data_IF_625368742583
#
_entry.id   IF_625368742583
#
_cell.length_a   1.000
_cell.length_b   1.000
_cell.length_c   1.000
_cell.angle_alpha   90.00
_cell.angle_beta   90.00
_cell.angle_gamma   90.00
#
_symmetry.space_group_name_H-M   'P 1'
#
loop_
_entity.id
_entity.type
_entity.pdbx_description
1 polymer ?
#
# COMPACT_ATOMS: atom_id res chain seq x y z
N UNK A 1 -43.83 -10.18 4.80
CA UNK A 1 -42.93 -9.93 5.51
C UNK A 1 -42.09 -11.06 6.35
N UNK A 2 -40.86 -10.16 5.93
CA UNK A 2 -39.59 -10.75 6.33
C UNK A 2 -38.93 -12.20 6.99
N UNK A 3 -38.06 -12.24 5.84
CA UNK A 3 -36.60 -12.43 7.12
C UNK A 3 -35.43 -12.24 5.76
N UNK A 4 -34.90 -11.52 6.39
CA UNK A 4 -33.29 -10.46 5.83
C UNK A 4 -32.56 -10.79 6.82
N UNK A 5 -32.12 -11.97 6.80
CA UNK A 5 -30.43 -12.11 7.85
C UNK A 5 -29.71 -12.70 6.66
N UNK A 6 -28.81 -12.21 6.74
CA UNK A 6 -27.47 -13.00 5.76
C UNK A 6 -26.75 -12.29 4.37
N UNK A 7 -26.20 -10.97 4.42
CA UNK A 7 -25.49 -10.33 3.87
C UNK A 7 -24.80 -9.58 4.32
N UNK A 8 -23.61 -9.76 4.17
CA UNK A 8 -21.75 -9.38 4.36
C UNK A 8 -21.41 -10.51 4.68
N UNK A 9 -20.76 -11.34 4.34
CA UNK A 9 -19.40 -11.83 4.23
C UNK A 9 -19.24 -12.08 2.87
N UNK A 10 -18.75 -11.12 2.71
CA UNK A 10 -17.05 -11.20 1.14
C UNK A 10 -17.08 -9.92 1.10
N UNK A 11 -16.17 -8.88 1.53
CA UNK A 11 -16.27 -7.71 1.36
C UNK A 11 -15.00 -7.26 0.32
N UNK A 12 -13.87 -8.32 0.31
CA UNK A 12 -13.33 -8.35 -0.52
C UNK A 12 -13.81 -9.10 -2.39
N UNK A 13 -14.79 -9.48 -2.24
CA UNK A 13 -15.15 -9.71 -3.81
C UNK A 13 -15.96 -8.24 -4.27
N UNK A 14 -16.60 -7.35 -3.66
CA UNK A 14 -17.31 -6.16 -3.99
C UNK A 14 -16.04 -5.01 -4.65
N UNK A 15 -14.85 -5.12 -4.06
CA UNK A 15 -13.95 -4.19 -4.56
C UNK A 15 -13.17 -4.43 -6.33
N UNK A 16 -13.14 -5.94 -5.66
CA UNK A 16 -12.65 -6.22 -7.82
C UNK A 16 -13.80 -6.25 -8.60
N UNK A 17 -14.60 -6.81 -7.71
CA UNK A 17 -16.35 -6.75 -8.74
C UNK A 17 -16.80 -5.32 -9.06
N UNK A 18 -16.43 -4.25 -8.38
CA UNK A 18 -16.43 -2.99 -8.93
C UNK A 18 -15.46 -2.16 -10.25
N UNK A 19 -14.17 -2.46 -10.16
CA UNK A 19 -13.31 -2.31 -11.00
C UNK A 19 -13.92 -3.12 -12.47
N UNK A 20 -13.83 -4.79 -12.73
CA UNK A 20 -14.17 -5.32 -13.29
C UNK A 20 -15.76 -4.90 -14.08
N UNK A 21 -16.55 -4.50 -13.36
CA UNK A 21 -18.00 -4.13 -13.84
C UNK A 21 -17.81 -3.00 -14.71
N UNK A 22 -17.19 -1.68 -13.91
CA UNK A 22 -16.73 -0.17 -14.60
C UNK A 22 -15.71 -0.56 -16.24
N UNK A 23 -15.16 -1.39 -16.49
CA UNK A 23 -14.52 -1.46 -17.30
C UNK A 23 -15.26 -2.41 -18.58
N UNK A 24 -16.11 -3.43 -18.08
CA UNK A 24 -16.52 -4.46 -19.05
C UNK A 24 -17.99 -4.20 -19.90
N UNK A 25 -18.76 -3.47 -19.28
CA UNK A 25 -20.13 -3.00 -19.80
C UNK A 25 -20.86 -4.37 -19.21
N UNK A 26 -20.76 -5.10 -18.07
CA UNK A 26 -21.25 -6.13 -18.18
C UNK A 26 -22.65 -5.95 -17.60
N UNK A 27 -23.66 -7.20 -17.97
CA UNK A 27 -25.18 -7.22 -17.93
C UNK A 27 -25.14 -8.13 -17.12
N UNK A 28 -26.45 -7.81 -15.59
CA UNK A 28 -26.78 -8.27 -14.63
C UNK A 28 -26.73 -9.91 -15.55
N UNK A 29 -26.82 -10.56 -16.32
CA UNK A 29 -27.17 -11.84 -16.49
C UNK A 29 -25.92 -12.45 -16.55
N UNK A 30 -24.64 -12.13 -16.66
CA UNK A 30 -23.42 -12.61 -16.59
C UNK A 30 -22.97 -12.69 -15.15
N UNK A 31 -23.12 -12.33 -13.99
CA UNK A 31 -23.16 -12.25 -12.38
C UNK A 31 -23.14 -13.97 -12.15
N UNK A 32 -23.82 -15.10 -12.84
CA UNK A 32 -23.47 -16.02 -11.99
C UNK A 32 -22.04 -16.85 -12.71
N UNK A 33 -21.97 -16.53 -13.63
CA UNK A 33 -20.76 -17.06 -14.52
C UNK A 33 -18.91 -16.42 -13.92
N UNK A 34 -19.39 -15.32 -13.25
CA UNK A 34 -18.37 -14.30 -12.78
C UNK A 34 -17.96 -14.67 -11.16
N UNK A 35 -19.33 -15.10 -10.81
CA UNK A 35 -19.54 -15.76 -8.84
C UNK A 35 -18.71 -17.12 -9.35
N UNK A 36 -19.23 -17.75 -9.90
CA UNK A 36 -18.44 -19.53 -9.99
C UNK A 36 -16.77 -19.31 -10.19
N UNK A 37 -16.38 -18.69 -11.02
CA UNK A 37 -15.04 -18.33 -11.38
C UNK A 37 -14.01 -17.76 -10.11
N UNK A 38 -14.77 -16.75 -9.11
CA UNK A 38 -14.00 -17.00 -7.74
C UNK A 38 -14.31 -17.92 -6.80
N UNK A 39 -15.66 -19.16 -6.79
CA UNK A 39 -15.38 -19.69 -5.91
C UNK A 39 -14.60 -20.61 -5.85
N UNK A 40 -13.95 -20.93 -7.10
CA UNK A 40 -12.43 -21.55 -6.87
C UNK A 40 -11.23 -21.35 -7.32
N UNK A 41 -11.15 -19.87 -6.35
CA UNK A 41 -9.57 -19.23 -6.07
C UNK A 41 -9.41 -19.38 -5.03
N UNK A 42 -8.92 -20.13 -4.04
CA UNK A 42 -8.53 -20.05 -2.78
C UNK A 42 -7.27 -19.34 -3.02
N UNK A 43 -7.34 -17.87 -3.07
CA UNK A 43 -6.79 -16.95 -2.54
C UNK A 43 -6.09 -17.25 -1.06
N UNK A 44 -5.67 -18.03 -0.66
CA UNK A 44 -5.23 -18.12 0.82
C UNK A 44 -4.99 -16.72 1.57
N UNK A 45 -5.33 -16.22 2.36
CA UNK A 45 -5.79 -15.68 3.40
C UNK A 45 -4.41 -15.23 3.87
N UNK A 46 -3.68 -14.12 3.90
CA UNK A 46 -2.66 -13.53 4.57
C UNK A 46 -1.97 -14.46 5.94
N UNK A 47 -1.09 -14.76 5.95
CA UNK A 47 -0.97 -15.72 7.37
C UNK A 47 -0.63 -14.95 8.31
N UNK A 48 -0.47 -13.35 8.64
CA UNK A 48 -0.81 -12.43 9.18
C UNK A 48 -0.40 -10.96 8.75
N UNK A 49 -0.55 -10.04 10.02
CA UNK A 49 -0.35 -8.44 9.90
C UNK A 49 0.77 -8.36 8.94
N UNK A 50 1.41 -8.75 8.90
CA UNK A 50 2.64 -8.28 8.04
C UNK A 50 2.64 -8.66 6.61
N UNK A 51 2.21 -9.97 6.30
CA UNK A 51 2.47 -10.17 5.07
C UNK A 51 1.18 -9.79 4.22
N UNK A 52 -0.30 -8.99 5.05
CA UNK A 52 -0.98 -8.59 4.40
C UNK A 52 -0.70 -7.34 4.10
N UNK A 53 -0.10 -6.52 5.47
CA UNK A 53 0.37 -5.10 4.87
C UNK A 53 1.13 -5.12 3.55
N UNK A 54 2.29 -5.96 3.77
CA UNK A 54 3.12 -6.08 2.43
C UNK A 54 2.56 -6.10 1.01
N UNK A 55 1.60 -7.01 1.26
CA UNK A 55 0.41 -7.28 0.17
C UNK A 55 -0.06 -6.11 -0.24
N UNK A 56 -0.29 -5.09 0.46
CA UNK A 56 -1.32 -4.14 0.31
C UNK A 56 -0.40 -2.88 -0.59
N UNK A 57 0.72 -2.97 0.48
CA UNK A 57 1.86 -1.87 -0.10
C UNK A 57 2.38 -2.12 -1.24
N UNK A 58 2.54 -3.23 -1.58
CA UNK A 58 3.01 -3.52 -3.25
C UNK A 58 2.06 -3.80 -4.38
N UNK A 59 0.93 -4.36 -3.83
CA UNK A 59 -0.22 -3.82 -5.06
C UNK A 59 -0.49 -2.48 -5.40
N UNK A 60 -0.46 -1.69 -3.93
CA UNK A 60 -0.18 -0.07 -4.06
C UNK A 60 0.71 0.03 -5.36
N UNK A 61 1.77 -0.27 -4.88
CA UNK A 61 2.83 0.25 -5.58
C UNK A 61 3.06 -0.21 -6.95
N UNK A 62 2.31 -1.74 -6.84
CA UNK A 62 1.83 -1.75 -8.71
C UNK A 62 1.25 -1.28 -9.35
N UNK A 63 -0.09 -0.46 -8.99
CA UNK A 63 -0.99 0.22 -9.13
C UNK A 63 -0.63 1.55 -9.63
N UNK A 64 0.32 2.15 -8.98
CA UNK A 64 1.23 3.66 -9.51
C UNK A 64 1.90 3.66 -10.04
N UNK A 65 2.92 2.44 -10.11
CA UNK A 65 3.81 1.76 -10.73
C UNK A 65 3.32 1.85 -12.19
N UNK A 66 2.69 0.88 -12.98
CA UNK A 66 2.07 0.13 -14.19
C UNK A 66 0.75 0.02 -14.22
N UNK A 67 0.38 1.14 -13.84
CA UNK A 67 -2.05 1.01 -13.78
C UNK A 67 -2.15 1.79 -13.85
N UNK A 68 -1.47 3.15 -14.27
CA UNK A 68 -1.73 4.81 -14.36
C UNK A 68 -1.99 5.51 -13.31
N UNK A 69 -2.19 4.66 -11.72
CA UNK A 69 -1.98 5.14 -10.39
C UNK A 69 -0.70 6.37 -10.17
N UNK A 70 -0.08 6.74 -10.82
CA UNK A 70 0.42 7.85 -10.33
C UNK A 70 0.23 8.89 -10.56
N UNK A 71 -1.10 9.28 -11.78
CA UNK A 71 -2.08 10.16 -12.07
C UNK A 71 -2.36 10.85 -11.07
N UNK A 72 -2.64 9.90 -9.43
CA UNK A 72 -3.61 10.35 -8.60
C UNK A 72 -2.46 11.17 -7.64
N UNK A 73 -1.30 11.07 -7.89
CA UNK A 73 -0.87 11.69 -6.81
C UNK A 73 0.16 12.44 -7.35
N UNK A 74 0.73 12.21 -8.57
CA UNK A 74 1.75 13.23 -9.45
C UNK A 74 0.61 13.81 -10.39
N UNK A 75 -0.40 14.94 -10.14
CA UNK A 75 -0.68 15.78 -11.02
C UNK A 75 -0.20 16.58 -12.24
N UNK A 76 0.92 16.60 -12.22
CA UNK A 76 1.68 17.01 -13.44
C UNK A 76 2.31 18.41 -12.87
N UNK A 77 2.99 19.19 -14.17
CA UNK A 77 2.75 20.44 -13.66
C UNK A 77 3.66 20.98 -12.54
N UNK A 78 4.60 19.83 -11.49
CA UNK A 78 5.31 19.99 -10.32
C UNK A 78 4.11 19.89 -9.27
N UNK A 79 2.95 19.69 -9.52
CA UNK A 79 2.03 19.55 -8.28
C UNK A 79 2.33 18.08 -7.75
N UNK A 80 2.60 17.64 -6.79
CA UNK A 80 2.93 16.76 -6.02
C UNK A 80 2.17 16.49 -5.07
N UNK A 81 1.10 15.00 -4.48
CA UNK A 81 0.27 14.83 -3.55
C UNK A 81 1.37 14.51 -2.30
N UNK A 82 0.93 15.14 -1.18
CA UNK A 82 1.96 15.18 -0.09
C UNK A 82 1.63 14.27 0.44
N UNK A 83 2.47 13.52 1.99
CA UNK A 83 2.53 12.56 2.17
C UNK A 83 1.19 12.07 2.70
N UNK A 84 0.05 12.83 3.58
CA UNK A 84 -1.25 12.58 3.76
C UNK A 84 -2.34 12.35 3.09
N UNK A 85 -2.20 13.09 1.79
CA UNK A 85 -2.95 12.32 0.57
C UNK A 85 -2.27 11.19 -0.29
N UNK A 86 -1.60 10.86 0.15
CA UNK A 86 -0.86 9.37 -0.28
C UNK A 86 -1.57 8.61 0.47
N UNK A 87 -1.44 8.71 1.74
CA UNK A 87 -1.70 7.63 2.97
C UNK A 87 -3.46 7.84 2.60
N UNK A 88 -3.96 8.80 1.82
CA UNK A 88 -5.38 8.73 2.16
C UNK A 88 -5.84 7.77 1.15
N UNK A 89 -5.28 7.63 -0.21
CA UNK A 89 -5.07 7.33 -1.29
C UNK A 89 -5.01 5.60 -0.99
N UNK A 90 -3.97 5.29 -0.02
CA UNK A 90 -3.48 4.25 0.24
C UNK A 90 -4.56 3.58 1.37
N UNK A 91 -5.11 4.19 2.02
CA UNK A 91 -6.62 3.85 2.80
C UNK A 91 -7.63 3.26 1.84
N UNK A 92 -7.70 3.05 1.21
CA UNK A 92 -8.40 2.61 0.10
C UNK A 92 -8.55 1.15 0.06
N UNK A 93 -6.90 1.03 -0.03
CA UNK A 93 -6.63 -0.88 0.17
C UNK A 93 -7.13 -1.62 1.06
N UNK A 94 -7.54 -1.00 2.10
CA UNK A 94 -8.40 -1.61 3.13
C UNK A 94 -9.41 -2.09 3.30
N UNK A 95 -9.81 -1.41 2.46
CA UNK A 95 -11.90 -1.69 2.16
C UNK A 95 -12.06 -3.05 1.95
N UNK A 96 -13.01 -3.82 3.08
CA UNK A 96 -13.20 -5.15 2.87
C UNK A 96 -12.25 -6.05 3.69
N UNK A 97 -11.22 -5.34 4.64
CA UNK A 97 -9.58 -6.39 5.35
C UNK A 97 -10.49 -7.01 6.53
N UNK A 98 -10.60 -7.70 6.91
CA UNK A 98 -10.72 -8.80 8.38
C UNK A 98 -10.03 -7.94 9.57
N UNK A 99 -8.23 -7.15 9.24
CA UNK A 99 -8.02 -7.12 9.69
C UNK A 99 -8.06 -5.96 10.45
N UNK A 100 -7.84 -5.40 11.63
CA UNK A 100 -8.05 -4.07 12.40
C UNK A 100 -7.37 -2.74 11.88
N UNK A 101 -7.26 -2.06 11.37
CA UNK A 101 -6.48 -1.11 10.77
C UNK A 101 -6.97 0.33 11.29
N UNK A 102 -6.07 0.86 12.06
CA UNK A 102 -5.82 2.54 12.66
C UNK A 102 -5.02 2.96 12.17
N UNK A 103 -5.42 4.35 11.60
CA UNK A 103 -4.63 5.45 11.25
C UNK A 103 -5.03 6.39 12.72
N UNK A 104 -3.78 6.17 13.12
CA UNK A 104 -3.77 6.75 14.86
C UNK A 104 -3.36 8.05 14.56
N UNK A 105 -4.41 9.09 15.35
CA UNK A 105 -3.76 10.43 15.16
C UNK A 105 -3.07 10.64 16.44
N UNK A 106 -1.63 10.69 16.54
CA UNK A 106 -0.33 11.22 18.13
C UNK A 106 -1.14 10.74 19.13
N UNK A 107 -1.02 9.21 19.70
CA UNK A 107 -0.65 8.72 21.09
C UNK A 107 0.93 8.87 21.84
N UNK A 108 1.72 10.38 21.07
CA UNK A 108 2.70 10.44 22.42
C UNK A 108 4.06 9.74 21.71
N UNK A 109 4.10 9.31 21.09
CA UNK A 109 5.48 8.39 20.42
C UNK A 109 5.18 8.88 18.91
N UNK A 110 4.63 9.79 18.19
CA UNK A 110 4.49 10.52 16.86
C UNK A 110 3.68 9.50 16.24
N UNK A 111 3.31 10.09 15.14
CA UNK A 111 2.47 9.30 14.08
C UNK A 111 3.11 8.05 13.00
N UNK A 112 2.29 6.87 13.66
CA UNK A 112 2.35 6.06 12.58
C UNK A 112 1.05 5.94 11.88
N UNK A 113 0.90 6.08 10.45
CA UNK A 113 0.51 6.50 9.42
C UNK A 113 -1.07 4.90 9.06
N UNK A 114 -0.14 3.78 9.47
CA UNK A 114 -1.14 2.82 9.71
C UNK A 114 -0.26 1.46 10.69
N UNK A 115 -1.82 1.02 11.26
CA UNK A 115 -1.56 -0.12 12.21
C UNK A 115 -2.26 -1.13 11.82
N UNK A 116 -1.84 -2.33 11.57
CA UNK A 116 -2.50 -3.55 11.25
C UNK A 116 -2.51 -4.54 11.96
N UNK A 117 -3.80 -4.80 13.17
CA UNK A 117 -3.54 -5.87 13.70
C UNK A 117 -4.55 -6.96 13.61
N UNK A 118 -4.06 -8.09 13.91
CA UNK A 118 -4.77 -9.42 14.29
C UNK A 118 -4.82 -9.97 15.46
N UNK A 119 -5.55 -9.79 16.65
CA UNK A 119 -5.45 -9.49 17.86
C UNK A 119 -4.00 -8.69 18.37
N UNK A 120 -3.79 -9.27 19.65
CA UNK A 120 -3.15 -8.89 20.59
C UNK A 120 -1.40 -8.53 20.56
N UNK A 121 -1.04 -9.62 19.42
CA UNK A 121 0.31 -10.08 19.73
C UNK A 121 0.85 -9.67 18.34
N UNK A 122 0.33 -9.98 17.21
CA UNK A 122 0.50 -9.68 16.14
C UNK A 122 -0.50 -8.44 15.41
N UNK A 123 1.04 -7.78 15.09
CA UNK A 123 0.78 -5.99 14.62
C UNK A 123 1.82 -5.44 13.96
N UNK A 124 1.48 -4.98 12.87
CA UNK A 124 2.20 -4.21 11.46
C UNK A 124 2.15 -3.28 12.09
N UNK A 125 3.20 -2.15 11.71
CA UNK A 125 3.22 -1.30 11.44
C UNK A 125 3.35 -0.40 9.88
N UNK A 126 3.04 0.95 9.08
CA UNK A 126 3.14 1.01 7.95
C UNK A 126 3.05 2.93 8.10
N UNK A 127 4.44 3.24 7.96
CA UNK A 127 4.86 4.48 7.55
C UNK A 127 5.14 4.94 5.94
N UNK A 128 4.80 6.09 5.45
CA UNK A 128 4.83 6.72 4.27
C UNK A 128 5.93 7.76 4.41
N UNK A 129 6.58 7.60 3.65
CA UNK A 129 7.69 9.14 3.41
C UNK A 129 7.69 9.48 2.46
N UNK A 130 7.97 10.51 1.95
CA UNK A 130 8.06 11.73 -0.05
C UNK A 130 9.56 11.19 0.50
N UNK A 131 10.35 10.76 -0.80
CA UNK A 131 11.52 11.45 -1.37
C UNK A 131 12.09 12.73 -1.36
N UNK A 132 11.38 13.66 -1.12
CA UNK A 132 11.90 15.09 -0.76
C UNK A 132 11.94 15.39 0.61
N UNK A 133 12.05 14.23 1.36
CA UNK A 133 12.08 14.24 3.05
C UNK A 133 13.34 14.33 3.19
N UNK A 134 13.94 15.50 3.73
CA UNK A 134 15.31 15.93 3.98
C UNK A 134 16.48 15.32 5.01
N UNK A 135 14.81 14.71 5.87
CA UNK A 135 15.25 13.87 7.57
C UNK A 135 15.54 12.26 7.48
N UNK A 136 15.32 11.94 5.84
CA UNK A 136 14.72 10.42 5.61
C UNK A 136 15.95 9.14 6.05
N UNK A 137 17.51 10.42 5.64
CA UNK A 137 18.89 9.11 5.59
C UNK A 137 18.72 9.34 7.37
N UNK A 138 18.16 10.40 8.34
CA UNK A 138 18.48 10.25 10.07
C UNK A 138 17.02 9.03 10.56
N UNK A 139 15.81 9.20 9.80
CA UNK A 139 15.36 8.35 9.98
C UNK A 139 15.10 6.54 9.94
N UNK A 140 15.99 6.58 8.45
CA UNK A 140 16.05 5.28 8.45
C UNK A 140 17.29 4.53 9.24
N UNK A 141 18.35 5.87 10.09
CA UNK A 141 19.46 5.20 10.19
C UNK A 141 19.07 5.07 11.43
N UNK A 142 18.27 5.98 12.23
CA UNK A 142 17.91 4.98 13.75
C UNK A 142 16.71 3.89 13.70
N UNK A 143 16.11 4.07 12.42
CA UNK A 143 15.39 2.18 12.45
C UNK A 143 16.03 1.52 12.82
N UNK A 144 17.53 1.66 12.06
CA UNK A 144 18.52 0.47 11.79
C UNK A 144 19.50 0.25 13.15
N UNK A 145 19.67 1.21 14.09
CA UNK A 145 20.44 0.98 15.09
C UNK A 145 18.96 0.73 16.09
N UNK A 146 17.76 1.23 16.37
CA UNK A 146 17.03 0.63 17.09
C UNK A 146 16.30 -1.39 16.94
N UNK A 147 16.80 -1.36 15.62
CA UNK A 147 16.79 -3.28 15.09
C UNK A 147 18.20 -4.07 15.74
N UNK A 148 19.57 -3.52 15.90
CA UNK A 148 20.77 -3.63 16.05
C UNK A 148 20.72 -3.92 17.66
N UNK A 149 19.83 -3.01 18.37
CA UNK A 149 19.79 -3.43 19.84
C UNK A 149 18.56 -3.66 20.55
N UNK A 150 17.44 -4.09 19.66
CA UNK A 150 16.75 -4.45 19.83
C UNK A 150 16.31 -5.93 19.46
N UNK A 151 16.83 -6.92 19.76
CA UNK A 151 16.48 -8.42 19.14
C UNK A 151 15.31 -9.01 18.78
N UNK A 152 14.21 -8.25 18.84
CA UNK A 152 12.47 -8.13 18.98
C UNK A 152 12.50 -7.62 17.56
N UNK A 153 11.52 -8.79 16.77
CA UNK A 153 10.90 -8.38 15.56
C UNK A 153 9.92 -7.02 15.35
N UNK A 154 9.62 -6.09 15.43
CA UNK A 154 8.56 -4.93 15.10
C UNK A 154 8.97 -5.07 13.39
N UNK A 155 7.06 -5.62 13.21
CA UNK A 155 6.97 -6.04 12.00
C UNK A 155 6.48 -3.96 11.73
N UNK A 156 7.68 -4.15 10.86
CA UNK A 156 6.98 -2.13 10.55
C UNK A 156 7.64 -2.59 8.48
N UNK A 157 7.02 -1.34 8.14
CA UNK A 157 7.43 -1.35 6.31
C UNK A 157 7.16 0.01 6.15
N UNK A 158 8.22 0.81 5.84
CA UNK A 158 9.00 1.89 5.18
C UNK A 158 8.46 2.35 3.81
N UNK A 159 7.40 2.83 3.22
CA UNK A 159 6.90 3.61 1.71
C UNK A 159 7.20 4.39 1.77
N UNK A 160 8.52 4.81 0.64
CA UNK A 160 9.28 5.86 -0.10
C UNK A 160 8.74 6.23 -1.19
N UNK A 161 8.04 7.25 -1.38
CA UNK A 161 7.35 7.87 -2.84
C UNK A 161 8.37 8.35 -3.54
N UNK A 162 8.51 8.46 -4.59
CA UNK A 162 9.20 9.80 -5.76
C UNK A 162 8.63 10.42 -6.82
N UNK A 163 8.96 11.21 -6.67
CA UNK A 163 8.23 11.88 -7.76
C UNK A 163 9.34 12.16 -8.97
N UNK A 164 10.21 12.62 -8.52
CA UNK A 164 11.40 12.85 -9.92
C UNK A 164 12.08 11.84 -9.42
N UNK A 165 13.34 12.14 -10.65
CA UNK A 165 14.36 11.18 -10.82
C UNK A 165 15.22 11.53 -9.83
N UNK A 166 15.81 12.57 -9.58
CA UNK A 166 16.55 13.35 -8.48
C UNK A 166 16.39 12.81 -6.97
N UNK A 167 14.90 12.90 -6.77
CA UNK A 167 14.58 11.72 -5.36
C UNK A 167 14.73 10.49 -5.47
N UNK A 168 14.56 9.38 -6.49
CA UNK A 168 14.99 8.03 -6.74
C UNK A 168 16.10 7.82 -6.67
N UNK A 169 17.13 8.36 -7.35
CA UNK A 169 18.70 8.54 -7.07
C UNK A 169 19.08 8.86 -5.48
N UNK A 170 18.64 9.87 -5.25
CA UNK A 170 18.97 10.23 -3.51
C UNK A 170 18.64 9.00 -2.69
N UNK A 171 17.12 8.78 -3.09
CA UNK A 171 17.30 7.69 -2.22
C UNK A 171 17.28 6.11 -2.09
N UNK A 172 17.91 5.90 -3.32
CA UNK A 172 18.94 4.47 -3.35
C UNK A 172 19.99 4.85 -3.32
N UNK A 173 20.85 5.52 -3.28
CA UNK A 173 22.21 5.91 -2.84
C UNK A 173 21.41 5.94 -1.08
N UNK A 174 21.03 6.30 -0.58
CA UNK A 174 20.62 6.54 1.17
C UNK A 174 20.38 4.98 1.17
N UNK A 175 19.57 4.23 0.53
CA UNK A 175 19.28 2.96 1.15
C UNK A 175 20.51 2.03 0.85
N UNK A 176 21.42 2.17 -0.06
CA UNK A 176 22.90 1.27 -0.86
C UNK A 176 23.20 1.76 0.47
N UNK A 177 23.80 3.02 1.10
CA UNK A 177 24.65 3.70 2.11
C UNK A 177 24.89 2.79 3.37
N UNK A 178 23.12 2.87 3.83
CA UNK A 178 22.39 2.10 4.85
C UNK A 178 22.09 0.34 5.11
N UNK A 179 22.35 0.07 3.95
CA UNK A 179 22.71 -1.43 3.39
C UNK A 179 20.98 -1.89 3.34
N UNK A 180 20.38 -1.23 3.13
CA UNK A 180 18.65 -1.45 2.82
C UNK A 180 18.26 -1.25 1.39
N UNK A 181 19.06 -1.55 0.86
CA UNK A 181 18.50 -1.67 -0.88
C UNK A 181 17.85 -3.01 -1.20
N UNK A 182 18.43 -3.58 -0.52
CA UNK A 182 17.05 -5.30 -0.38
C UNK A 182 16.27 -5.43 0.12
N UNK A 183 16.48 -4.76 1.64
CA UNK A 183 15.20 -4.78 3.01
C UNK A 183 13.60 -4.77 2.21
N UNK A 184 13.22 -6.10 2.32
CA UNK A 184 11.85 -6.18 1.72
C UNK A 184 10.65 -5.07 2.66
N UNK A 185 11.28 -4.85 3.89
CA UNK A 185 9.89 -3.92 4.56
C UNK A 185 10.55 -2.26 4.44
N UNK A 186 10.90 -1.95 3.37
CA UNK A 186 11.75 -0.57 2.66
C UNK A 186 11.51 -0.92 1.27
N UNK A 187 9.76 -0.66 0.63
CA UNK A 187 9.35 0.05 -0.37
C UNK A 187 8.94 1.24 -1.04
N UNK A 188 10.54 1.16 -2.06
CA UNK A 188 10.40 2.50 -3.13
C UNK A 188 9.73 2.21 -4.13
N UNK A 189 8.61 3.37 -3.89
CA UNK A 189 7.41 3.56 -5.36
C UNK A 189 8.30 4.77 -6.14
N UNK A 190 7.99 4.28 -7.04
CA UNK A 190 8.26 5.53 -8.83
C UNK A 190 6.77 5.74 -8.82
N UNK A 191 6.67 7.10 -8.45
CA UNK A 191 5.29 7.86 -9.09
C UNK A 191 5.60 9.13 -9.94
N UNK A 192 7.14 8.54 -10.82
CA UNK A 192 7.24 9.31 -11.84
C UNK A 192 6.35 9.57 -12.76
N UNK A 193 6.23 10.91 -13.48
CA UNK A 193 5.58 10.82 -14.73
C UNK A 193 5.65 11.11 -16.23
N UNK A 194 7.57 10.97 -16.18
CA UNK A 194 8.19 11.48 -17.06
C UNK A 194 8.74 10.37 -17.68
N UNK A 195 8.41 9.07 -16.70
CA UNK A 195 8.83 7.76 -17.21
C UNK A 195 8.16 6.45 -17.24
N UNK A 196 6.92 7.24 -17.69
CA UNK A 196 5.29 6.49 -17.91
C UNK A 196 4.94 6.55 -19.21
N UNK A 197 6.08 6.05 -20.56
CA UNK A 197 5.24 5.90 -21.82
C UNK A 197 4.24 5.74 -21.71
N UNK A 198 3.29 5.83 -22.85
CA UNK A 198 1.86 5.35 -23.12
C UNK A 198 2.08 3.91 -24.01
N UNK A 199 1.85 2.69 -23.63
CA UNK A 199 1.95 1.62 -24.85
C UNK A 199 1.43 1.97 -26.39
N UNK A 200 1.01 2.99 -26.47
CA UNK A 200 0.57 3.28 -27.82
C UNK A 200 2.02 3.77 -28.73
N UNK A 201 2.74 4.26 -27.69
CA UNK A 201 4.45 5.17 -28.02
C UNK A 201 4.88 4.64 -27.83
N UNK A 202 5.32 3.37 -26.79
CA UNK A 202 6.53 2.23 -27.03
C UNK A 202 6.47 1.56 -27.66
#
# INVERSE_FOLDING_TARGET
>A
MQQWVGIIQDTDALSVLAITVAREGVRARDWHRIRNAHEGADVAEPANSYSEALHHVMAFKHYIENQDGYRLINKGEGYFANERDVQTYFGLAWIGTTSDVNREPNNGRGPVDFKVSRGATDKTLIEFKLGSNRQLRRNLMKQVEIYEVANQTKRSIKVIVCYTAKEDERVRAILSDLQQADAENVVLIDARGDNKPSASKA
#
